data_IF_993979584606
#
_entry.id   IF_993979584606
#
_cell.length_a   1.000
_cell.length_b   1.000
_cell.length_c   1.000
_cell.angle_alpha   90.00
_cell.angle_beta   90.00
_cell.angle_gamma   90.00
#
_symmetry.space_group_name_H-M   'P 1'
#
loop_
_entity.id
_entity.type
_entity.pdbx_description
1 polymer ?
#
# COMPACT_ATOMS: atom_id res chain seq x y z
N UNK A 1 -35.82 72.97 19.33
CA UNK A 1 -35.43 72.50 18.01
C UNK A 1 -34.76 71.37 17.66
N UNK A 2 -35.62 70.10 17.34
CA UNK A 2 -35.05 69.23 17.23
C UNK A 2 -34.36 68.91 15.76
N UNK A 3 -33.18 68.46 15.85
CA UNK A 3 -32.55 68.18 14.52
C UNK A 3 -32.98 66.57 14.22
N UNK A 4 -33.53 66.65 13.13
CA UNK A 4 -34.07 65.56 12.24
C UNK A 4 -32.83 65.04 11.73
N UNK A 5 -32.36 63.98 11.50
CA UNK A 5 -31.52 63.47 10.63
C UNK A 5 -31.96 62.78 9.85
N UNK A 6 -31.65 62.94 8.22
CA UNK A 6 -32.33 62.50 7.12
C UNK A 6 -32.22 60.89 6.86
N UNK A 7 -32.77 60.37 6.88
CA UNK A 7 -32.78 59.02 6.34
C UNK A 7 -31.50 58.81 5.44
N UNK A 8 -30.36 58.37 5.50
CA UNK A 8 -29.85 57.96 4.63
C UNK A 8 -29.75 56.47 4.17
N UNK A 9 -30.77 56.24 3.14
CA UNK A 9 -31.07 55.11 2.14
C UNK A 9 -29.46 54.23 2.34
N UNK A 10 -29.89 52.93 2.94
CA UNK A 10 -28.27 52.50 2.53
C UNK A 10 -28.48 52.21 1.27
N UNK A 11 -27.72 52.35 -0.41
CA UNK A 11 -27.69 52.39 -1.41
C UNK A 11 -27.60 50.68 -0.74
N UNK A 12 -28.23 49.82 -1.17
CA UNK A 12 -28.30 48.63 -1.11
C UNK A 12 -27.24 48.23 -2.50
N UNK A 13 -25.83 47.48 -1.85
CA UNK A 13 -24.85 47.39 -2.78
C UNK A 13 -25.41 46.21 -3.51
N UNK A 14 -25.18 46.53 -4.83
CA UNK A 14 -25.61 45.14 -5.92
C UNK A 14 -25.04 43.94 -5.49
N UNK A 15 -26.13 42.83 -5.04
CA UNK A 15 -25.55 41.67 -4.89
C UNK A 15 -24.68 40.96 -6.10
N UNK A 16 -23.40 40.93 -5.71
CA UNK A 16 -22.27 40.39 -6.12
C UNK A 16 -22.57 39.04 -6.82
N UNK A 17 -22.71 38.71 -8.23
CA UNK A 17 -23.64 37.12 -7.89
C UNK A 17 -22.29 36.33 -8.11
N UNK A 18 -22.34 35.56 -7.12
CA UNK A 18 -21.21 34.37 -6.93
C UNK A 18 -19.89 33.88 -7.79
N UNK A 19 -20.70 34.18 -9.24
CA UNK A 19 -19.33 33.99 -10.52
C UNK A 19 -19.48 35.17 -11.28
N UNK A 20 -19.47 36.42 -10.52
CA UNK A 20 -18.69 37.61 -11.52
C UNK A 20 -18.07 37.55 -11.72
N UNK A 21 -16.82 37.24 -10.36
CA UNK A 21 -15.31 37.44 -9.99
C UNK A 21 -14.68 36.39 -10.73
N UNK A 22 -14.81 36.13 -12.03
CA UNK A 22 -14.00 35.28 -12.43
C UNK A 22 -12.68 35.29 -12.49
N UNK A 23 -11.77 34.10 -11.98
CA UNK A 23 -10.44 34.65 -11.36
C UNK A 23 -9.50 35.71 -11.74
N UNK A 24 -9.50 36.94 -11.89
CA UNK A 24 -8.72 38.12 -12.44
C UNK A 24 -7.50 37.77 -12.28
N UNK A 25 -6.59 38.16 -13.37
CA UNK A 25 -4.90 37.59 -12.96
C UNK A 25 -4.40 38.97 -11.95
N UNK A 26 -5.41 40.20 -11.87
CA UNK A 26 -5.18 41.41 -11.13
C UNK A 26 -5.49 41.28 -9.97
N UNK A 27 -6.37 40.47 -9.35
CA UNK A 27 -6.79 39.98 -7.77
C UNK A 27 -6.05 38.92 -7.81
N UNK A 28 -5.31 39.81 -6.41
CA UNK A 28 -3.96 38.78 -5.31
C UNK A 28 -5.06 37.65 -4.67
N UNK A 29 -4.94 36.46 -5.27
CA UNK A 29 -5.60 35.26 -4.72
C UNK A 29 -5.77 35.58 -2.93
N UNK A 30 -6.03 35.52 -1.96
CA UNK A 30 -6.21 35.60 -0.21
C UNK A 30 -5.98 33.71 -0.39
N UNK A 31 -4.95 33.54 0.53
CA UNK A 31 -4.25 32.15 1.03
C UNK A 31 -5.68 31.56 1.39
N UNK A 32 -6.29 30.63 0.99
CA UNK A 32 -7.42 29.67 1.70
C UNK A 32 -7.35 28.90 3.49
N UNK A 33 -7.24 29.85 4.14
CA UNK A 33 -6.98 29.53 5.62
C UNK A 33 -7.05 27.78 5.88
N UNK A 34 -5.42 27.75 6.22
CA UNK A 34 -5.42 26.26 6.65
C UNK A 34 -6.07 25.55 7.23
N UNK A 35 -7.38 24.31 5.82
CA UNK A 35 -7.75 23.64 6.91
C UNK A 35 -7.41 22.54 6.90
N UNK A 36 -7.56 21.98 8.34
CA UNK A 36 -6.85 20.55 8.99
C UNK A 36 -7.30 19.28 8.43
N UNK A 37 -5.92 18.92 7.80
CA UNK A 37 -6.45 17.76 7.17
C UNK A 37 -6.23 16.41 8.17
N UNK A 38 -7.18 16.15 8.74
CA UNK A 38 -7.12 14.62 9.42
C UNK A 38 -5.47 14.04 8.89
N UNK A 39 -5.08 13.97 10.25
CA UNK A 39 -3.97 13.16 10.20
C UNK A 39 -4.40 11.58 9.56
N UNK A 40 -3.87 10.78 8.35
CA UNK A 40 -4.54 9.28 8.30
C UNK A 40 -3.92 8.68 9.74
N UNK A 41 -4.87 7.53 9.98
CA UNK A 41 -4.26 6.94 11.32
C UNK A 41 -2.72 6.23 11.07
N UNK A 42 -2.25 6.79 12.65
CA UNK A 42 -0.43 6.39 12.36
C UNK A 42 -0.73 5.03 12.34
N UNK A 43 -0.08 4.41 11.39
CA UNK A 43 0.11 3.11 11.11
C UNK A 43 1.78 2.79 12.25
N UNK A 44 0.93 2.85 13.43
CA UNK A 44 1.97 1.88 14.48
C UNK A 44 2.94 0.80 13.05
N UNK A 45 3.84 1.34 12.88
CA UNK A 45 4.71 0.81 12.10
C UNK A 45 5.89 -0.15 13.05
N UNK A 46 5.32 -1.05 13.70
CA UNK A 46 6.13 -2.31 14.23
C UNK A 46 5.91 -3.48 13.16
N UNK A 47 7.16 -3.88 13.27
CA UNK A 47 7.26 -5.53 12.51
C UNK A 47 6.65 -5.95 13.86
N UNK A 48 5.57 -6.33 13.92
CA UNK A 48 5.17 -7.61 15.14
C UNK A 48 5.42 -8.58 14.68
N UNK A 49 6.81 -9.57 14.47
CA UNK A 49 7.25 -10.67 13.87
C UNK A 49 6.11 -11.30 13.82
N UNK A 50 5.20 -11.64 15.26
CA UNK A 50 4.43 -12.80 15.15
C UNK A 50 2.83 -12.79 13.92
N UNK A 51 2.75 -11.36 14.12
CA UNK A 51 1.73 -10.77 13.18
C UNK A 51 2.02 -10.86 11.94
N UNK A 52 3.41 -10.88 11.61
CA UNK A 52 3.81 -11.14 10.34
C UNK A 52 3.64 -12.39 9.87
N UNK A 53 4.55 -13.01 11.14
CA UNK A 53 4.54 -14.78 10.68
C UNK A 53 2.96 -15.46 10.50
N UNK A 54 2.01 -14.66 11.39
CA UNK A 54 0.35 -15.07 11.37
C UNK A 54 -0.20 -14.57 10.09
N UNK A 55 0.38 -13.51 9.24
CA UNK A 55 -0.94 -13.35 8.65
C UNK A 55 -0.03 -13.97 7.41
N UNK A 56 1.53 -14.04 6.92
CA UNK A 56 1.81 -14.70 6.00
C UNK A 56 2.32 -16.08 6.07
N UNK A 57 1.58 -16.50 7.13
CA UNK A 57 1.95 -18.37 7.28
C UNK A 57 1.91 -19.33 6.49
N UNK A 58 1.17 -19.41 5.39
CA UNK A 58 0.94 -19.95 4.04
C UNK A 58 2.21 -19.87 3.07
N UNK A 59 2.19 -18.01 2.82
CA UNK A 59 3.28 -17.56 1.98
C UNK A 59 4.79 -18.60 2.21
N UNK A 60 4.77 -18.14 3.83
CA UNK A 60 6.29 -18.85 4.22
C UNK A 60 6.56 -20.41 3.94
N UNK A 61 5.26 -20.75 4.46
CA UNK A 61 5.45 -21.98 4.34
C UNK A 61 5.43 -22.74 2.64
N UNK A 62 4.92 -22.29 2.21
CA UNK A 62 5.24 -22.48 0.42
C UNK A 62 6.44 -22.02 -0.06
N UNK A 63 6.95 -20.94 0.53
CA UNK A 63 8.29 -20.51 -0.15
C UNK A 63 9.43 -21.53 0.41
N UNK A 64 9.19 -22.44 1.73
CA UNK A 64 9.98 -23.12 2.58
C UNK A 64 9.94 -24.21 1.99
N UNK A 65 8.31 -25.09 1.49
CA UNK A 65 8.31 -26.08 0.66
C UNK A 65 9.05 -26.34 -0.41
N UNK A 66 9.30 -24.95 -1.01
CA UNK A 66 9.85 -24.77 -2.65
C UNK A 66 11.09 -25.20 -2.36
N UNK A 67 11.95 -24.07 -1.06
CA UNK A 67 13.36 -24.41 -1.03
C UNK A 67 13.87 -25.87 -0.78
N UNK A 68 12.70 -26.87 0.03
CA UNK A 68 13.27 -27.99 0.54
C UNK A 68 13.54 -28.95 -0.49
N UNK A 69 12.27 -29.10 -1.74
CA UNK A 69 12.03 -29.29 -2.85
C UNK A 69 13.05 -28.91 -3.92
N UNK A 70 13.78 -28.00 -4.53
CA UNK A 70 14.69 -27.87 -4.79
C UNK A 70 16.17 -27.88 -3.91
N UNK A 71 16.51 -28.14 -2.46
CA UNK A 71 17.45 -29.37 -2.07
C UNK A 71 17.77 -29.91 -2.34
N UNK A 72 16.37 -31.27 -2.49
CA UNK A 72 16.62 -32.57 -2.70
C UNK A 72 16.43 -32.80 -3.81
N UNK A 73 15.68 -31.85 -5.18
CA UNK A 73 16.02 -31.98 -6.59
C UNK A 73 17.18 -31.60 -6.71
N UNK A 74 18.02 -30.93 -5.98
CA UNK A 74 19.41 -31.07 -7.04
C UNK A 74 20.46 -31.94 -6.05
N UNK A 75 20.22 -32.59 -4.70
CA UNK A 75 20.96 -33.58 -3.93
C UNK A 75 20.45 -34.80 -4.84
N UNK A 76 19.53 -35.16 -5.47
CA UNK A 76 18.94 -36.64 -6.30
C UNK A 76 19.99 -36.13 -7.81
N UNK A 77 19.66 -34.94 -8.21
CA UNK A 77 20.66 -34.84 -9.92
C UNK A 77 21.98 -35.26 -9.61
N UNK A 78 22.56 -34.67 -8.42
CA UNK A 78 24.05 -35.15 -8.06
C UNK A 78 24.53 -36.03 -7.62
N UNK A 79 23.68 -37.30 -6.87
CA UNK A 79 23.70 -38.22 -6.57
C UNK A 79 23.72 -39.43 -8.04
N UNK A 80 22.53 -39.01 -8.79
CA UNK A 80 22.77 -39.82 -9.73
C UNK A 80 23.83 -39.49 -10.91
N UNK A 81 24.07 -38.35 -10.71
CA UNK A 81 25.29 -38.34 -11.87
C UNK A 81 26.81 -38.75 -11.23
N UNK A 82 26.93 -38.80 -10.15
CA UNK A 82 28.37 -39.03 -8.86
C UNK A 82 28.31 -40.80 -9.54
N UNK A 83 26.57 -41.53 -9.25
CA UNK A 83 26.89 -43.01 -9.05
C UNK A 83 25.78 -43.50 -11.11
N UNK A 84 26.87 -43.31 -11.78
CA UNK A 84 26.06 -43.53 -13.19
C UNK A 84 25.92 -44.86 -13.69
N UNK A 85 26.85 -46.18 -13.11
CA UNK A 85 26.98 -47.24 -12.66
C UNK A 85 25.90 -47.85 -12.02
N UNK A 86 25.28 -47.37 -10.99
CA UNK A 86 24.61 -48.19 -9.79
C UNK A 86 23.10 -48.07 -10.37
N UNK A 87 22.75 -49.24 -9.81
CA UNK A 87 21.00 -49.64 -10.28
C UNK A 87 19.83 -48.70 -9.60
N UNK A 88 20.21 -48.57 -8.51
CA UNK A 88 19.64 -47.83 -7.30
C UNK A 88 19.36 -46.33 -7.51
N UNK A 89 20.05 -45.68 -8.69
CA UNK A 89 20.14 -44.10 -9.08
C UNK A 89 18.74 -44.06 -9.27
N UNK A 90 18.03 -45.02 -10.24
CA UNK A 90 16.48 -44.29 -10.86
C UNK A 90 15.57 -44.26 -9.40
N UNK A 91 15.64 -45.35 -8.39
CA UNK A 91 14.19 -44.52 -6.82
C UNK A 91 15.19 -43.61 -6.37
N UNK A 92 16.38 -42.77 -6.17
CA UNK A 92 16.59 -41.31 -6.26
C UNK A 92 16.37 -40.07 -7.05
N UNK A 93 15.93 -40.68 -8.55
CA UNK A 93 16.20 -40.00 -9.25
C UNK A 93 14.38 -39.71 -8.69
N UNK A 94 13.68 -40.43 -8.63
CA UNK A 94 11.63 -40.61 -8.22
C UNK A 94 11.52 -39.57 -7.29
N UNK A 95 12.50 -39.29 -6.19
CA UNK A 95 12.30 -38.92 -5.22
C UNK A 95 12.14 -37.80 -5.10
N UNK A 96 12.51 -36.53 -5.95
CA UNK A 96 11.85 -35.21 -5.92
C UNK A 96 10.23 -34.91 -6.21
N UNK A 97 10.07 -36.51 -7.39
CA UNK A 97 8.58 -36.70 -7.88
C UNK A 97 7.47 -37.17 -6.92
N UNK A 98 7.68 -37.89 -6.01
CA UNK A 98 7.23 -38.15 -4.86
C UNK A 98 6.52 -37.29 -4.40
N UNK A 99 5.12 -36.96 -3.82
CA UNK A 99 4.66 -36.18 -3.28
C UNK A 99 4.85 -36.75 -1.41
N UNK A 100 5.57 -36.04 -0.83
CA UNK A 100 5.81 -36.09 0.64
C UNK A 100 4.27 -36.25 1.36
N UNK A 101 3.33 -37.01 1.36
CA UNK A 101 2.10 -37.17 1.79
C UNK A 101 1.22 -38.35 1.17
#
# INVERSE_FOLDING_TARGET
MSQEDPPTTRLESPVDPLFSRAASPFVRTEVPAPVAFPSPPATESGILPISTLLTYKTQIQFALAILAYLMVLVGSVSVVRANADEPWRFEVAVLPVIPAG
#
